data_IF_350135001725
#
_entry.id   IF_350135001725
#
_cell.length_a   1.000
_cell.length_b   1.000
_cell.length_c   1.000
_cell.angle_alpha   90.00
_cell.angle_beta   90.00
_cell.angle_gamma   90.00
#
_symmetry.space_group_name_H-M   'P 1'
#
loop_
_entity.id
_entity.type
_entity.pdbx_description
1 polymer ?
#
# COMPACT_ATOMS: atom_id res chain seq x y z
N UNK A 1 8.23 9.17 28.27
CA UNK A 1 8.98 8.10 29.21
C UNK A 1 10.95 8.49 29.37
N UNK A 2 11.27 8.90 28.26
CA UNK A 2 13.08 9.21 28.53
C UNK A 2 13.77 9.59 29.71
N UNK A 3 12.67 10.84 29.79
CA UNK A 3 13.71 11.90 31.09
C UNK A 3 13.78 11.12 32.08
N UNK A 4 13.18 10.01 33.00
CA UNK A 4 13.00 9.75 34.12
C UNK A 4 13.93 8.90 34.52
N UNK A 5 14.69 8.44 33.61
CA UNK A 5 15.87 7.27 33.73
C UNK A 5 17.22 7.58 33.21
N UNK A 6 17.17 9.41 33.21
CA UNK A 6 18.79 9.94 32.81
C UNK A 6 19.50 9.16 31.33
N UNK A 7 18.58 8.13 30.30
CA UNK A 7 19.25 8.27 29.15
C UNK A 7 18.88 8.97 28.37
N UNK A 8 20.15 9.42 27.82
CA UNK A 8 20.08 10.45 26.92
C UNK A 8 19.93 9.71 25.45
N UNK A 9 18.87 9.39 24.53
CA UNK A 9 18.73 9.45 22.89
C UNK A 9 19.64 10.30 22.08
N UNK A 10 20.98 9.53 21.30
CA UNK A 10 21.65 10.29 20.92
C UNK A 10 21.42 10.10 19.22
N UNK A 11 20.82 10.90 18.07
CA UNK A 11 21.11 10.60 16.67
C UNK A 11 21.61 11.73 15.96
N UNK A 12 21.96 11.04 15.08
CA UNK A 12 22.94 11.75 13.69
C UNK A 12 24.40 11.57 13.42
N UNK A 13 24.96 11.66 12.53
CA UNK A 13 26.09 11.28 11.89
C UNK A 13 26.87 11.88 12.95
N UNK A 14 28.21 10.83 13.26
CA UNK A 14 29.40 11.35 14.14
C UNK A 14 28.71 11.06 15.44
N UNK A 15 27.67 10.56 16.37
CA UNK A 15 26.97 10.21 17.45
C UNK A 15 26.93 9.03 17.70
N UNK A 16 27.60 8.31 18.93
CA UNK A 16 27.98 6.84 18.97
C UNK A 16 26.67 6.52 20.29
N UNK A 17 25.67 5.58 19.65
CA UNK A 17 24.54 5.26 20.25
C UNK A 17 25.35 4.78 21.20
N UNK A 18 25.13 4.44 22.24
CA UNK A 18 25.04 3.60 24.22
C UNK A 18 24.18 2.08 23.66
N UNK A 19 24.25 1.40 23.95
CA UNK A 19 24.90 0.13 24.24
C UNK A 19 23.12 -0.44 24.44
N UNK A 20 22.09 0.64 25.44
CA UNK A 20 21.12 0.27 26.17
C UNK A 20 20.68 1.05 24.60
N UNK A 21 20.49 2.24 24.17
CA UNK A 21 19.86 2.79 22.73
C UNK A 21 19.74 1.98 21.84
N UNK A 22 20.68 0.97 21.26
CA UNK A 22 20.61 0.42 20.24
C UNK A 22 19.60 -0.97 20.56
N UNK A 23 19.90 -1.64 21.68
CA UNK A 23 18.61 -2.66 22.18
C UNK A 23 17.04 -1.83 21.95
N UNK A 24 17.13 -0.78 22.57
CA UNK A 24 15.86 0.51 22.80
C UNK A 24 15.51 0.51 21.03
N UNK A 25 16.26 1.27 19.99
CA UNK A 25 16.10 0.89 18.97
C UNK A 25 15.42 0.07 18.06
N UNK A 26 16.40 -1.14 18.71
CA UNK A 26 15.68 -2.51 17.83
C UNK A 26 14.29 -2.81 18.25
N UNK A 27 14.01 -3.05 19.32
CA UNK A 27 12.69 -3.20 20.28
C UNK A 27 11.75 -2.71 19.32
N UNK A 28 12.20 -1.15 19.07
CA UNK A 28 10.85 -0.27 18.92
C UNK A 28 11.01 -0.70 16.86
N UNK A 29 11.96 -0.74 16.37
CA UNK A 29 12.05 -1.28 15.44
C UNK A 29 10.84 -2.25 14.94
N UNK A 30 11.12 -3.66 15.85
CA UNK A 30 10.29 -4.90 15.87
C UNK A 30 9.10 -4.10 16.30
N UNK A 31 8.56 -3.79 16.75
CA UNK A 31 7.12 -2.91 17.52
C UNK A 31 6.43 -2.53 16.15
N UNK A 32 7.01 -1.27 15.64
CA UNK A 32 6.78 -0.77 14.36
C UNK A 32 6.40 -1.55 13.37
N UNK A 33 7.25 -2.48 13.27
CA UNK A 33 7.19 -3.88 11.79
C UNK A 33 5.93 -5.02 12.41
N UNK A 34 5.70 -5.34 13.51
CA UNK A 34 4.76 -5.94 13.99
C UNK A 34 3.67 -5.14 13.94
N UNK A 35 3.02 -3.89 14.45
CA UNK A 35 2.10 -3.01 13.93
C UNK A 35 1.60 -3.21 12.92
N UNK A 36 2.64 -2.90 11.33
CA UNK A 36 2.64 -3.13 10.19
C UNK A 36 1.98 -4.11 9.45
N UNK A 37 2.31 -5.32 10.19
CA UNK A 37 1.89 -6.75 9.26
C UNK A 37 0.41 -7.09 10.17
N UNK A 38 0.34 -6.74 11.39
CA UNK A 38 -1.44 -6.50 12.18
C UNK A 38 -2.29 -5.52 11.06
N UNK A 39 -1.53 -4.49 10.87
CA UNK A 39 -2.29 -3.96 9.33
C UNK A 39 -2.57 -4.69 8.46
N UNK A 40 -2.12 -4.86 8.08
CA UNK A 40 -1.81 -5.72 6.76
C UNK A 40 -2.58 -6.83 6.48
N UNK A 41 -2.80 -7.86 8.01
CA UNK A 41 -3.48 -8.85 8.01
C UNK A 41 -5.06 -8.61 8.59
N UNK A 42 -5.13 -7.20 8.93
CA UNK A 42 -6.33 -6.57 9.37
C UNK A 42 -7.36 -6.09 7.78
N UNK A 43 -6.36 -5.52 7.02
CA UNK A 43 -6.86 -5.07 5.80
C UNK A 43 -7.36 -6.28 4.62
N UNK A 44 -6.15 -7.11 4.70
CA UNK A 44 -6.28 -8.57 3.99
C UNK A 44 -6.91 -9.70 4.36
N UNK A 45 -7.78 -9.73 5.78
CA UNK A 45 -8.76 -10.91 6.46
C UNK A 45 -8.83 -12.42 5.92
N UNK A 46 -9.82 -12.55 5.75
CA UNK A 46 -9.45 -13.99 5.28
C UNK A 46 -9.42 -13.90 3.58
N UNK A 47 -8.93 -13.16 3.36
CA UNK A 47 -8.57 -13.50 1.62
C UNK A 47 -7.16 -14.05 1.61
N UNK A 48 -6.98 -14.84 0.14
CA UNK A 48 -5.66 -15.58 -0.46
C UNK A 48 -4.81 -14.01 -0.43
N UNK A 49 -5.19 -12.86 -1.19
CA UNK A 49 -4.09 -11.72 -1.64
C UNK A 49 -5.17 -10.49 -1.40
N UNK A 50 -4.26 -9.41 -1.25
CA UNK A 50 -4.28 -8.31 -1.36
C UNK A 50 -5.13 -7.81 -2.29
N UNK A 51 -4.98 -8.14 -3.67
CA UNK A 51 -5.84 -7.77 -5.17
C UNK A 51 -7.64 -7.81 -4.73
N UNK A 52 -8.22 -8.29 -3.86
CA UNK A 52 -9.52 -9.18 -3.27
C UNK A 52 -9.62 -8.15 -1.88
N UNK A 53 -9.27 -7.02 -1.93
CA UNK A 53 -9.45 -6.37 -0.84
C UNK A 53 -10.37 -5.31 -1.06
N UNK A 54 -10.65 -4.98 -2.33
CA UNK A 54 -11.78 -3.86 -3.29
C UNK A 54 -12.29 -5.10 -4.19
N UNK A 55 -13.57 -5.56 -3.51
CA UNK A 55 -14.82 -6.47 -4.15
C UNK A 55 -15.67 -6.24 -5.03
N UNK A 56 -15.39 -4.79 -5.04
CA UNK A 56 -15.92 -3.78 -6.65
C UNK A 56 -15.03 -3.55 -7.74
N UNK A 57 -13.61 -4.22 -7.43
CA UNK A 57 -12.79 -4.16 -8.12
C UNK A 57 -12.81 -5.70 -8.85
N UNK A 58 -12.45 -5.30 -10.66
CA UNK A 58 -12.47 -6.98 -11.08
C UNK A 58 -11.02 -6.68 -11.81
N UNK A 59 -10.34 -7.82 -11.48
CA UNK A 59 -8.97 -8.04 -12.44
C UNK A 59 -8.77 -8.12 -14.48
N UNK A 60 -8.62 -6.65 -14.28
CA UNK A 60 -8.05 -6.23 -16.11
C UNK A 60 -6.76 -6.47 -16.32
N UNK A 61 -6.60 -6.64 -17.70
CA UNK A 61 -5.16 -5.71 -18.07
C UNK A 61 -5.49 -4.68 -18.48
N UNK A 62 -4.20 -3.91 -18.23
CA UNK A 62 -4.17 -2.66 -18.54
C UNK A 62 -2.99 -2.73 -20.01
N UNK A 63 -3.24 -1.56 -20.80
CA UNK A 63 -2.95 -1.45 -22.19
C UNK A 63 -1.34 -1.37 -21.93
N UNK A 64 -0.81 -0.97 -21.25
CA UNK A 64 0.49 -1.07 -20.32
C UNK A 64 1.07 -2.59 -20.52
N UNK A 65 0.53 -3.47 -19.64
CA UNK A 65 1.02 -4.90 -19.74
C UNK A 65 0.66 -5.61 -20.94
N UNK A 66 0.28 -5.08 -22.03
CA UNK A 66 0.27 -5.35 -23.45
C UNK A 66 1.54 -5.09 -24.05
N UNK A 67 1.91 -3.71 -24.18
CA UNK A 67 2.80 -3.19 -24.51
C UNK A 67 4.38 -3.73 -23.80
N UNK A 68 4.19 -3.82 -22.44
CA UNK A 68 5.24 -4.86 -21.56
C UNK A 68 5.72 -5.96 -21.48
N UNK A 69 4.47 -6.98 -22.05
CA UNK A 69 4.27 -8.17 -22.45
C UNK A 69 4.46 -9.13 -21.14
N UNK A 70 4.16 -8.28 -19.52
CA UNK A 70 4.27 -8.76 -18.40
C UNK A 70 2.89 -9.68 -18.10
N UNK A 71 1.95 -9.66 -18.78
CA UNK A 71 0.67 -10.34 -18.89
C UNK A 71 -0.09 -10.60 -17.25
N UNK A 72 0.88 -9.62 -16.60
CA UNK A 72 0.00 -8.96 -15.08
C UNK A 72 -1.36 -8.66 -15.40
N UNK A 73 -2.11 -9.04 -14.09
CA UNK A 73 -3.73 -8.51 -13.91
C UNK A 73 -3.48 -7.34 -12.71
N UNK A 74 -4.48 -6.45 -13.06
CA UNK A 74 -4.69 -5.73 -12.06
C UNK A 74 -6.20 -5.49 -11.53
N UNK A 75 -6.13 -4.96 -10.40
CA UNK A 75 -7.86 -4.62 -9.70
C UNK A 75 -7.92 -3.18 -10.59
N UNK A 76 -8.97 -3.42 -11.52
CA UNK A 76 -9.10 -1.87 -11.56
C UNK A 76 -10.58 -1.65 -12.00
N UNK A 77 -11.19 -0.61 -12.35
CA UNK A 77 -12.46 -0.75 -12.60
C UNK A 77 -12.63 0.22 -14.30
N UNK A 78 -13.34 -0.36 -14.92
CA UNK A 78 -13.66 -0.36 -16.26
C UNK A 78 -14.24 1.05 -16.44
N UNK A 79 -13.64 2.28 -17.07
CA UNK A 79 -14.48 3.77 -17.38
C UNK A 79 -14.63 3.91 -18.83
N UNK A 80 -15.95 3.80 -18.93
CA UNK A 80 -16.66 4.22 -19.97
C UNK A 80 -16.97 5.92 -20.52
N UNK A 81 -16.17 6.68 -21.20
CA UNK A 81 -16.63 8.07 -21.36
C UNK A 81 -17.23 8.36 -22.79
N UNK A 82 -18.45 8.99 -22.95
CA UNK A 82 -19.19 9.21 -23.76
C UNK A 82 -18.70 10.64 -24.75
N UNK A 83 -18.07 11.32 -25.87
CA UNK A 83 -18.05 12.43 -26.35
C UNK A 83 -18.94 13.05 -27.29
N UNK A 84 -19.08 14.51 -27.53
CA UNK A 84 -20.10 14.63 -28.44
C UNK A 84 -19.58 15.95 -28.65
N UNK A 85 -18.78 16.51 -29.83
CA UNK A 85 -18.76 18.15 -29.76
C UNK A 85 -17.70 18.46 -29.05
N UNK A 86 -16.94 17.64 -29.36
CA UNK A 86 -15.49 18.13 -27.99
C UNK A 86 -15.82 17.81 -26.16
N UNK A 87 -17.35 17.99 -26.11
CA UNK A 87 -17.92 17.80 -24.80
C UNK A 87 -18.14 16.10 -23.87
N UNK A 88 -17.69 16.00 -23.18
CA UNK A 88 -18.04 15.09 -22.15
C UNK A 88 -19.34 14.96 -21.82
N UNK A 89 -20.22 13.48 -22.69
CA UNK A 89 -21.47 14.16 -21.96
C UNK A 89 -22.24 12.61 -21.14
N UNK A 90 -21.17 11.60 -21.37
CA UNK A 90 -21.08 10.79 -20.16
C UNK A 90 -20.00 10.16 -19.64
N UNK A 91 -20.08 9.67 -18.52
CA UNK A 91 -19.06 9.17 -17.96
C UNK A 91 -19.39 8.10 -16.90
N UNK A 92 -19.11 6.86 -16.97
CA UNK A 92 -19.63 5.56 -15.89
C UNK A 92 -18.36 5.01 -15.53
N UNK A 93 -18.55 4.55 -14.59
CA UNK A 93 -17.76 3.27 -14.48
C UNK A 93 -18.61 2.00 -13.67
N UNK A 94 -17.83 0.73 -14.52
CA UNK A 94 -18.12 -0.65 -14.50
C UNK A 94 -16.93 -1.54 -13.89
N UNK A 95 -17.83 -2.44 -13.28
CA UNK A 95 -16.57 -3.22 -12.72
C UNK A 95 -16.85 -4.75 -13.65
N UNK A 96 -17.34 -4.57 -14.58
CA UNK A 96 -17.16 -5.84 -15.36
C UNK A 96 -15.88 -5.37 -16.46
N UNK A 97 -15.22 -6.49 -17.25
CA UNK A 97 -14.04 -6.03 -17.94
C UNK A 97 -14.92 -6.55 -19.57
N UNK A 98 -16.59 -6.80 -19.65
CA UNK A 98 -16.80 -5.73 -20.67
C UNK A 98 -16.39 -4.57 -21.55
N UNK A 99 -16.12 -4.34 -22.68
CA UNK A 99 -16.33 -3.33 -23.36
C UNK A 99 -17.81 -3.44 -24.32
#
# INVERSE_FOLDING_TARGET
MSEKDGITHVYGKGKRKTPIQRIYDTLDKYYITLESYLERIRICGDHNSYGKTDNDATTMHFKEDYYMKTGVFHPAYNIQIGVSDEYIMHATVHQDRSD
#
